data_IF_290011511289
#
_entry.id   IF_290011511289
#
_cell.length_a   1.000
_cell.length_b   1.000
_cell.length_c   1.000
_cell.angle_alpha   90.00
_cell.angle_beta   90.00
_cell.angle_gamma   90.00
#
_symmetry.space_group_name_H-M   'P 1'
#
loop_
_entity.id
_entity.type
_entity.pdbx_description
1 polymer ?
#
# COMPACT_ATOMS: atom_id res chain seq x y z
N UNK A 1 -32.61 -42.48 41.41
CA UNK A 1 -32.13 -41.10 40.99
C UNK A 1 -30.85 -41.70 40.34
N UNK A 2 -31.01 -41.53 39.15
CA UNK A 2 -29.79 -41.12 38.15
C UNK A 2 -30.59 -41.06 36.83
N UNK A 3 -30.19 -39.53 36.29
CA UNK A 3 -30.82 -39.10 34.89
C UNK A 3 -29.59 -39.10 33.60
N UNK A 4 -29.82 -40.03 32.45
CA UNK A 4 -29.29 -39.33 31.83
C UNK A 4 -29.73 -39.36 30.35
N UNK A 5 -29.87 -38.11 29.38
CA UNK A 5 -30.74 -37.92 28.60
C UNK A 5 -29.69 -37.66 27.39
N UNK A 6 -29.98 -38.17 26.34
CA UNK A 6 -30.00 -37.55 24.84
C UNK A 6 -28.36 -37.93 23.73
N UNK A 7 -28.53 -38.72 22.96
CA UNK A 7 -28.28 -39.36 21.87
C UNK A 7 -28.09 -37.72 20.47
N UNK A 8 -26.84 -37.44 20.55
CA UNK A 8 -26.96 -36.14 19.69
C UNK A 8 -26.00 -36.55 18.62
N UNK A 9 -26.72 -37.03 17.25
CA UNK A 9 -26.34 -37.33 16.36
C UNK A 9 -25.07 -36.65 15.02
N UNK A 10 -24.61 -36.50 15.43
CA UNK A 10 -23.99 -35.54 14.52
C UNK A 10 -23.46 -35.84 12.92
N UNK A 11 -24.34 -34.73 11.77
CA UNK A 11 -24.13 -34.74 10.77
C UNK A 11 -22.73 -33.84 10.00
N UNK A 12 -21.76 -34.23 9.19
CA UNK A 12 -20.72 -33.36 8.54
C UNK A 12 -21.53 -32.52 8.32
N UNK A 13 -20.91 -30.67 8.43
CA UNK A 13 -20.78 -29.84 7.68
C UNK A 13 -20.40 -29.61 6.61
N UNK A 14 -20.85 -29.64 5.21
CA UNK A 14 -20.35 -29.44 4.23
C UNK A 14 -19.90 -28.10 3.45
N UNK A 15 -18.61 -27.59 2.46
CA UNK A 15 -18.19 -27.05 1.93
C UNK A 15 -18.73 -25.17 2.45
N UNK A 16 -17.95 -24.61 3.52
CA UNK A 16 -17.83 -23.22 2.98
C UNK A 16 -16.26 -22.96 2.23
N UNK A 17 -17.21 -22.42 1.03
CA UNK A 17 -16.23 -21.94 -0.24
C UNK A 17 -16.00 -20.64 0.13
N UNK A 18 -15.07 -20.15 -0.18
CA UNK A 18 -14.84 -18.55 0.53
C UNK A 18 -15.48 -17.90 0.00
N UNK A 19 -16.91 -16.83 0.09
CA UNK A 19 -17.44 -16.01 -0.41
C UNK A 19 -17.21 -15.26 -1.53
N UNK A 20 -17.91 -15.93 -2.76
CA UNK A 20 -18.30 -14.54 -4.14
C UNK A 20 -18.49 -13.73 -3.50
N UNK A 21 -18.04 -12.35 -3.70
CA UNK A 21 -18.93 -11.12 -3.59
C UNK A 21 -19.97 -11.16 -4.81
N UNK A 22 -21.32 -10.43 -4.35
CA UNK A 22 -22.24 -10.62 -5.74
C UNK A 22 -21.68 -9.23 -6.43
N UNK A 23 -21.77 -9.14 -7.80
CA UNK A 23 -21.81 -7.97 -8.78
C UNK A 23 -22.75 -7.24 -8.65
N UNK A 24 -23.08 -6.06 -8.10
CA UNK A 24 -23.78 -4.82 -7.72
C UNK A 24 -24.10 -4.36 -6.70
N UNK A 25 -23.22 -4.42 -5.97
CA UNK A 25 -23.48 -3.21 -4.81
C UNK A 25 -22.63 -1.91 -5.55
N UNK A 26 -23.20 -1.08 -5.77
CA UNK A 26 -22.15 0.01 -6.12
C UNK A 26 -21.70 0.39 -4.92
N UNK A 27 -20.46 0.61 -4.61
CA UNK A 27 -19.37 0.91 -3.29
C UNK A 27 -19.41 2.43 -3.40
N UNK A 28 -20.57 3.18 -2.58
CA UNK A 28 -20.33 4.79 -2.30
C UNK A 28 -18.46 5.14 -2.16
N UNK A 29 -18.21 5.75 -3.38
CA UNK A 29 -16.41 6.30 -3.05
C UNK A 29 -16.78 6.91 -2.29
N UNK A 30 -15.89 5.86 -1.22
CA UNK A 30 -14.92 6.43 -0.35
C UNK A 30 -13.96 7.33 -0.54
N UNK A 31 -13.74 8.17 0.03
CA UNK A 31 -12.68 9.38 0.33
C UNK A 31 -11.22 8.68 -0.14
N UNK A 32 -10.26 8.93 -0.92
CA UNK A 32 -8.90 8.46 -1.26
C UNK A 32 -7.90 8.74 -0.01
N UNK A 33 -7.65 7.76 0.55
CA UNK A 33 -6.89 7.71 2.26
C UNK A 33 -5.47 8.00 1.67
N UNK A 34 -4.46 8.68 1.35
CA UNK A 34 -3.57 9.02 1.24
C UNK A 34 -2.50 9.49 2.77
N UNK A 35 -1.36 9.08 2.73
CA UNK A 35 -0.01 9.01 3.77
C UNK A 35 0.47 9.90 3.15
N UNK A 36 0.80 10.90 3.88
CA UNK A 36 1.85 11.80 3.21
C UNK A 36 3.04 11.59 4.42
N UNK A 37 4.35 11.39 3.64
CA UNK A 37 5.41 11.29 4.65
C UNK A 37 6.39 12.10 4.15
N UNK A 38 6.27 13.81 5.11
CA UNK A 38 7.20 14.87 4.62
C UNK A 38 7.08 15.62 5.68
N UNK A 39 7.69 17.20 6.06
CA UNK A 39 8.05 17.88 6.78
C UNK A 39 6.94 18.81 6.46
N UNK A 40 6.49 19.33 7.64
CA UNK A 40 5.47 20.30 7.77
C UNK A 40 6.05 21.79 8.52
N UNK A 41 6.21 22.99 7.72
CA UNK A 41 5.58 22.80 6.38
C UNK A 41 6.80 22.54 5.48
N UNK A 42 6.49 22.06 4.37
CA UNK A 42 7.42 21.56 3.40
C UNK A 42 6.73 21.61 1.91
N UNK A 43 7.21 20.95 1.22
CA UNK A 43 7.29 21.29 -0.32
C UNK A 43 5.82 20.31 -1.14
N UNK A 44 5.44 19.54 -0.07
CA UNK A 44 3.98 18.95 -0.68
C UNK A 44 2.55 19.78 -0.24
N UNK A 45 2.77 20.47 0.60
CA UNK A 45 1.96 20.86 1.21
C UNK A 45 0.89 21.55 0.12
N UNK A 46 0.86 22.56 -0.67
CA UNK A 46 0.38 22.89 -1.61
C UNK A 46 -0.82 21.86 -2.29
N UNK A 47 0.05 20.81 -2.42
CA UNK A 47 -0.62 19.56 -3.38
C UNK A 47 -1.46 18.86 -2.37
N UNK A 48 -1.11 18.82 -1.24
CA UNK A 48 -1.65 18.43 -0.06
C UNK A 48 -3.44 18.80 0.08
N UNK A 49 -3.48 19.98 0.35
CA UNK A 49 -3.94 20.69 0.32
C UNK A 49 -5.05 20.71 -0.25
N UNK A 50 -4.60 20.89 -1.73
CA UNK A 50 -5.66 20.57 -3.36
C UNK A 50 -5.97 19.55 -3.02
N UNK A 51 -5.28 18.28 -2.65
CA UNK A 51 -6.24 16.91 -2.75
C UNK A 51 -7.37 17.02 -1.60
N UNK A 52 -6.77 17.35 -0.25
CA UNK A 52 -7.94 17.61 0.68
C UNK A 52 -9.18 18.44 0.04
N UNK A 53 -8.68 19.48 -0.68
CA UNK A 53 -10.01 20.04 -1.60
C UNK A 53 -10.87 19.54 -2.56
N UNK A 54 -10.59 18.46 -2.85
CA UNK A 54 -10.86 17.65 -3.41
C UNK A 54 -11.73 16.23 -3.05
N UNK A 55 -11.71 16.11 -1.39
CA UNK A 55 -12.21 15.18 -0.48
C UNK A 55 -11.26 14.14 -0.15
N UNK A 56 -10.10 13.81 -0.75
CA UNK A 56 -8.96 13.48 -0.22
C UNK A 56 -8.99 13.54 1.28
N UNK A 57 -8.71 12.37 1.99
CA UNK A 57 -8.27 12.19 3.62
C UNK A 57 -6.66 12.03 3.36
N UNK A 58 -6.49 13.03 4.39
CA UNK A 58 -4.36 12.99 4.08
C UNK A 58 -4.39 12.91 5.60
N UNK A 59 -3.37 11.61 5.80
CA UNK A 59 -2.76 11.38 6.68
C UNK A 59 -0.93 11.85 6.31
N UNK A 60 -0.94 13.06 7.21
CA UNK A 60 0.35 13.54 7.27
C UNK A 60 1.57 12.32 8.28
N UNK A 61 2.55 12.11 8.18
CA UNK A 61 3.27 11.51 9.06
C UNK A 61 4.49 12.25 9.22
N UNK A 62 4.82 12.81 9.82
CA UNK A 62 6.58 13.63 10.29
C UNK A 62 7.52 12.58 10.59
N UNK A 63 7.57 11.74 10.13
CA UNK A 63 8.67 10.30 10.41
C UNK A 63 9.31 10.00 9.66
N UNK A 64 10.97 10.40 8.98
CA UNK A 64 11.82 9.80 8.55
C UNK A 64 12.52 8.55 8.44
N UNK A 65 11.55 7.87 9.61
CA UNK A 65 11.23 5.93 9.55
C UNK A 65 10.48 5.94 10.57
N UNK A 66 9.23 4.80 9.66
CA UNK A 66 7.87 4.45 10.15
C UNK A 66 8.42 3.12 10.98
N UNK A 67 7.81 3.31 12.15
CA UNK A 67 8.19 2.47 13.15
C UNK A 67 7.19 0.83 13.03
N UNK A 68 7.22 -0.10 13.11
CA UNK A 68 6.68 -1.25 12.49
C UNK A 68 5.22 -1.65 13.69
N UNK A 69 4.96 -1.14 14.57
CA UNK A 69 3.47 -0.88 15.22
C UNK A 69 2.66 0.30 13.80
N UNK A 70 3.24 1.27 13.20
CA UNK A 70 2.70 2.19 12.28
C UNK A 70 1.85 1.00 11.47
N UNK A 71 2.82 0.21 11.01
CA UNK A 71 2.69 -0.57 9.65
C UNK A 71 1.25 -0.97 9.82
N UNK A 72 1.44 -2.13 10.84
CA UNK A 72 0.29 -3.01 11.48
C UNK A 72 -1.47 -1.79 11.73
N UNK A 73 -1.07 -0.97 12.36
CA UNK A 73 -2.03 0.07 12.93
C UNK A 73 -2.79 0.82 12.04
N UNK A 74 -1.84 1.08 10.85
CA UNK A 74 -1.79 2.47 9.65
C UNK A 74 -2.30 1.50 8.47
N UNK A 75 -1.44 0.94 8.25
CA UNK A 75 -0.91 1.12 6.59
C UNK A 75 -2.10 -0.25 5.90
N UNK A 76 -3.20 -0.37 6.23
CA UNK A 76 -4.02 -1.13 5.42
C UNK A 76 -5.45 -0.10 5.10
N UNK A 77 -5.47 0.89 5.95
CA UNK A 77 -5.89 2.00 5.67
C UNK A 77 -5.54 3.12 4.60
N UNK A 78 -4.27 3.57 3.94
CA UNK A 78 -4.23 3.93 2.99
C UNK A 78 -3.93 3.61 1.68
N UNK A 79 -4.65 4.23 0.77
CA UNK A 79 -4.33 3.68 -0.87
C UNK A 79 -3.30 3.64 -1.71
N UNK A 80 -2.39 5.11 -1.38
CA UNK A 80 -1.49 5.69 -1.47
C UNK A 80 -0.72 6.29 -0.51
N UNK A 81 0.42 6.06 -1.10
CA UNK A 81 1.84 6.79 -0.22
C UNK A 81 2.43 7.94 -1.01
N UNK A 82 2.38 9.23 -0.10
CA UNK A 82 3.03 10.03 -1.17
C UNK A 82 4.19 10.64 -0.08
N UNK A 83 5.70 10.84 -0.83
CA UNK A 83 6.43 10.79 0.15
C UNK A 83 7.51 11.83 -0.42
N UNK A 84 7.79 12.55 0.83
CA UNK A 84 8.84 14.12 0.24
C UNK A 84 10.16 12.94 0.62
N UNK A 85 10.58 11.81 -0.47
CA UNK A 85 12.31 11.47 -0.09
C UNK A 85 13.36 12.83 0.26
N UNK A 86 13.86 14.20 0.14
CA UNK A 86 14.23 15.11 0.40
C UNK A 86 14.17 15.35 1.92
N UNK A 87 13.00 15.00 2.50
CA UNK A 87 12.69 14.92 3.87
C UNK A 87 13.48 13.43 4.69
N UNK A 88 13.54 12.56 4.40
CA UNK A 88 13.74 11.28 4.56
C UNK A 88 15.32 10.90 4.87
N UNK A 89 16.12 11.81 4.01
CA UNK A 89 17.47 12.07 4.28
C UNK A 89 18.35 11.87 2.57
N UNK A 90 19.51 11.11 2.96
CA UNK A 90 20.36 10.78 1.96
C UNK A 90 19.62 9.68 0.84
N UNK A 91 20.72 9.07 -0.55
CA UNK A 91 19.47 8.25 -1.24
C UNK A 91 19.24 6.96 -0.55
N UNK A 92 20.49 6.60 0.73
CA UNK A 92 20.68 5.30 1.28
C UNK A 92 18.93 5.44 2.39
N UNK A 93 18.85 6.65 2.92
CA UNK A 93 17.39 6.60 3.73
C UNK A 93 16.45 6.51 2.79
N UNK A 94 16.30 7.08 1.35
CA UNK A 94 15.41 6.72 0.73
C UNK A 94 14.71 5.44 -0.20
N UNK A 95 16.02 4.72 0.11
CA UNK A 95 16.07 3.07 -0.51
C UNK A 95 15.68 2.42 0.33
N UNK A 96 16.04 2.60 1.59
CA UNK A 96 15.52 2.02 2.87
C UNK A 96 14.05 2.02 3.39
N UNK A 97 13.96 3.41 2.84
CA UNK A 97 12.05 3.59 3.28
C UNK A 97 11.15 2.65 2.10
N UNK A 98 11.88 3.01 1.31
CA UNK A 98 10.74 2.33 -0.28
C UNK A 98 10.79 0.68 -0.06
N UNK A 99 12.06 0.34 0.28
CA UNK A 99 12.20 -1.12 0.32
C UNK A 99 11.21 -1.49 1.51
N UNK A 100 11.16 -0.96 2.95
CA UNK A 100 10.86 -1.23 3.92
C UNK A 100 8.92 -1.14 3.71
N UNK A 101 8.50 0.41 2.87
CA UNK A 101 7.32 0.10 2.63
C UNK A 101 6.95 -1.08 2.05
N UNK A 102 7.56 -2.00 0.84
CA UNK A 102 7.00 -2.31 -0.03
C UNK A 102 7.12 -3.83 0.73
N UNK A 103 7.69 -4.40 1.85
CA UNK A 103 8.02 -5.27 2.78
C UNK A 103 6.71 -5.37 3.79
N UNK A 104 6.39 -3.76 4.32
CA UNK A 104 5.51 -4.55 5.01
C UNK A 104 3.91 -3.73 4.67
N UNK A 105 4.10 -3.16 3.77
CA UNK A 105 2.63 -2.62 3.20
C UNK A 105 2.84 -3.09 1.79
N UNK A 106 2.95 -4.15 0.70
CA UNK A 106 3.25 -4.79 -0.45
C UNK A 106 1.82 -3.98 -0.88
N UNK A 107 1.19 -3.99 -0.90
CA UNK A 107 -0.60 -3.19 -1.55
C UNK A 107 -0.45 -2.05 -1.80
N UNK A 108 0.13 -1.17 -1.05
CA UNK A 108 0.39 0.38 -1.05
C UNK A 108 1.13 0.88 -2.55
N UNK A 109 0.57 1.63 -3.21
CA UNK A 109 1.36 2.67 -3.75
C UNK A 109 2.48 3.26 -3.67
N UNK A 110 3.43 3.62 -4.22
CA UNK A 110 4.02 4.57 -3.74
C UNK A 110 4.78 5.76 -4.74
N UNK A 111 4.73 7.04 -4.29
CA UNK A 111 5.04 7.88 -5.19
C UNK A 111 6.13 8.76 -4.67
N UNK A 112 7.37 9.02 -4.70
CA UNK A 112 8.38 9.61 -4.02
C UNK A 112 8.77 10.67 -4.71
N UNK A 113 8.62 11.45 -4.43
CA UNK A 113 9.02 12.94 -4.44
C UNK A 113 10.50 14.03 -4.18
N UNK A 114 10.96 14.01 -5.18
CA UNK A 114 12.52 14.83 -4.57
C UNK A 114 13.44 15.97 -5.57
N UNK A 115 14.22 16.73 -5.06
CA UNK A 115 14.57 17.67 -6.01
C UNK A 115 15.91 17.24 -6.52
N UNK A 116 16.23 15.70 -6.25
CA UNK A 116 17.40 15.67 -6.95
C UNK A 116 17.68 14.46 -8.36
N UNK A 117 17.04 14.43 -8.20
CA UNK A 117 16.35 13.98 -9.84
C UNK A 117 16.46 15.20 -11.41
N UNK A 118 16.68 14.64 -12.19
CA UNK A 118 16.92 15.42 -13.13
C UNK A 118 15.26 15.61 -14.19
N UNK A 119 14.49 14.75 -14.01
CA UNK A 119 13.29 14.67 -14.47
C UNK A 119 12.61 13.15 -13.84
N UNK A 120 11.09 13.32 -13.92
CA UNK A 120 9.97 12.46 -13.19
C UNK A 120 10.29 11.31 -14.04
N UNK A 121 10.04 10.16 -13.33
CA UNK A 121 10.29 9.04 -13.62
C UNK A 121 8.97 8.09 -13.26
N UNK A 122 8.54 7.62 -14.31
CA UNK A 122 7.07 7.07 -14.18
C UNK A 122 7.29 6.01 -14.57
N UNK A 123 8.24 5.04 -14.83
CA UNK A 123 8.53 4.22 -15.54
C UNK A 123 8.93 2.43 -14.54
N UNK A 124 8.70 1.22 -14.48
CA UNK A 124 8.91 1.06 -13.96
C UNK A 124 10.40 0.73 -13.43
N UNK A 125 11.30 1.10 -13.63
CA UNK A 125 12.67 0.88 -13.37
C UNK A 125 13.06 1.25 -11.60
N UNK A 126 12.29 1.75 -10.71
CA UNK A 126 12.58 1.68 -9.20
C UNK A 126 11.62 0.89 -8.47
N UNK A 127 10.94 0.13 -9.17
CA UNK A 127 9.54 -0.82 -8.44
C UNK A 127 10.06 -1.16 -7.49
N UNK A 128 11.48 -1.49 -7.39
CA UNK A 128 11.75 -2.31 -5.41
C UNK A 128 11.29 -1.14 -4.76
N UNK A 129 11.80 0.04 -4.64
CA UNK A 129 11.21 0.90 -3.37
C UNK A 129 10.21 2.05 -4.04
N UNK A 130 9.65 2.38 -4.91
CA UNK A 130 8.38 2.83 -5.32
C UNK A 130 8.36 3.20 -6.80
N UNK A 131 6.78 3.35 -6.94
CA UNK A 131 6.04 3.32 -8.21
C UNK A 131 6.11 4.00 -9.41
N UNK A 132 6.54 5.72 -8.25
CA UNK A 132 7.07 6.69 -9.61
C UNK A 132 7.58 7.29 -8.93
N UNK A 133 8.49 8.31 -9.33
CA UNK A 133 9.60 9.23 -8.95
C UNK A 133 9.15 10.73 -9.60
N UNK A 134 9.01 11.54 -8.97
CA UNK A 134 8.44 12.92 -9.33
C UNK A 134 9.49 14.14 -8.65
N UNK A 135 9.82 14.61 -9.65
CA UNK A 135 11.05 15.59 -10.00
C UNK A 135 10.56 16.53 -9.29
N UNK A 136 10.78 17.44 -8.29
CA UNK A 136 10.52 18.72 -7.47
C UNK A 136 10.77 19.96 -8.43
N UNK A 137 10.23 21.24 -8.59
CA UNK A 137 8.69 21.58 -7.93
C UNK A 137 7.84 20.26 -8.98
N UNK A 138 6.45 20.04 -8.37
CA UNK A 138 5.72 19.19 -9.17
C UNK A 138 4.35 20.23 -8.84
N UNK A 139 3.86 20.06 -10.26
CA UNK A 139 2.09 20.93 -10.29
C UNK A 139 1.22 19.74 -9.69
N UNK A 140 -0.47 20.30 -10.35
CA UNK A 140 -1.23 19.23 -10.06
C UNK A 140 -1.54 18.57 -11.24
N UNK A 141 -1.21 18.60 -12.56
CA UNK A 141 -0.68 17.70 -13.30
C UNK A 141 0.03 16.59 -13.46
N UNK A 142 1.24 16.95 -12.89
CA UNK A 142 2.04 15.85 -13.04
C UNK A 142 1.81 14.80 -11.71
N UNK A 143 1.32 15.50 -10.47
CA UNK A 143 0.46 14.48 -9.65
C UNK A 143 -0.53 13.81 -9.92
N UNK A 144 -1.66 14.25 -10.72
CA UNK A 144 -2.68 13.21 -11.65
C UNK A 144 -2.13 12.14 -12.73
N UNK A 145 -1.23 12.78 -13.24
CA UNK A 145 -0.60 12.02 -13.84
C UNK A 145 0.26 10.86 -12.92
N UNK A 146 1.19 10.88 -11.85
CA UNK A 146 1.79 10.56 -11.07
C UNK A 146 1.17 9.60 -10.11
N UNK A 147 -0.52 9.73 -10.44
CA UNK A 147 -1.43 8.77 -9.42
C UNK A 147 -2.31 7.72 -10.58
N UNK A 148 -1.74 8.43 -11.51
CA UNK A 148 -2.66 6.64 -12.66
C UNK A 148 -1.06 6.02 -13.13
N UNK A 149 -0.09 6.43 -13.30
CA UNK A 149 1.30 5.97 -13.35
C UNK A 149 1.26 4.76 -12.22
N UNK A 150 0.93 5.40 -11.04
CA UNK A 150 1.66 4.78 -9.76
C UNK A 150 0.38 3.31 -9.60
N UNK A 151 -0.71 3.53 -9.87
CA UNK A 151 -1.53 2.50 -9.75
C UNK A 151 -1.32 1.48 -10.76
N UNK A 152 -0.87 1.90 -11.85
CA UNK A 152 -0.64 0.92 -13.15
C UNK A 152 1.05 -0.23 -13.41
N UNK A 153 1.76 0.84 -12.30
CA UNK A 153 2.58 0.44 -11.77
C UNK A 153 2.95 -0.84 -10.98
N UNK A 154 2.02 -0.27 -9.61
CA UNK A 154 1.62 -0.77 -8.52
C UNK A 154 1.07 -2.27 -8.93
N UNK A 155 0.36 -2.31 -9.92
CA UNK A 155 -0.78 -3.52 -10.29
C UNK A 155 0.63 -4.23 -11.18
N UNK A 156 1.43 -3.71 -12.09
CA UNK A 156 2.54 -4.87 -12.49
C UNK A 156 3.43 -5.36 -11.32
N UNK A 157 3.46 -4.60 -10.46
CA UNK A 157 4.42 -4.57 -9.39
C UNK A 157 4.14 -6.43 -8.56
N UNK A 158 2.40 -5.96 -7.96
CA UNK A 158 1.48 -7.00 -7.42
C UNK A 158 1.60 -8.38 -8.53
N UNK A 159 1.63 -8.35 -9.58
CA UNK A 159 1.62 -9.28 -10.66
C UNK A 159 2.61 -9.87 -10.64
N UNK A 160 4.33 -9.60 -10.64
CA UNK A 160 5.11 -9.84 -10.83
C UNK A 160 5.46 -10.81 -9.45
N UNK A 161 5.33 -9.96 -8.31
CA UNK A 161 5.16 -11.06 -6.52
C UNK A 161 4.69 -12.24 -6.76
N UNK A 162 3.38 -12.09 -7.30
CA UNK A 162 2.27 -13.29 -7.07
C UNK A 162 2.62 -14.50 -7.91
N UNK A 163 3.40 -14.29 -9.29
CA UNK A 163 3.96 -15.18 -10.50
C UNK A 163 5.76 -16.02 -9.55
N UNK A 164 6.05 -14.61 -9.00
CA UNK A 164 7.23 -15.18 -8.42
C UNK A 164 7.35 -15.96 -7.49
N UNK A 165 5.97 -16.15 -6.82
CA UNK A 165 5.51 -17.08 -5.45
C UNK A 165 6.02 -18.36 -5.54
N UNK A 166 6.85 -19.23 -5.48
CA UNK A 166 7.15 -20.68 -5.75
C UNK A 166 5.81 -21.43 -4.95
N UNK A 167 4.93 -22.11 -5.11
CA UNK A 167 3.96 -23.49 -4.78
C UNK A 167 5.35 -24.19 -3.87
N UNK A 168 5.20 -23.87 -2.65
CA UNK A 168 5.74 -24.55 -1.77
C UNK A 168 4.41 -24.89 -1.32
N UNK A 169 3.83 -25.96 -1.88
CA UNK A 169 2.89 -26.74 -1.41
C UNK A 169 3.10 -27.98 -0.94
N UNK A 170 2.65 -27.75 0.52
CA UNK A 170 2.61 -28.28 1.31
C UNK A 170 3.76 -29.96 1.61
N UNK A 171 4.82 -29.99 1.34
CA UNK A 171 5.49 -30.90 1.77
C UNK A 171 4.97 -31.65 3.28
N UNK A 172 3.97 -33.10 3.47
CA UNK A 172 3.69 -33.71 4.37
C UNK A 172 5.55 -34.37 4.97
N UNK A 173 5.39 -34.61 5.90
CA UNK A 173 6.12 -35.04 6.59
C UNK A 173 6.20 -36.51 6.59
N UNK A 174 6.92 -36.97 6.30
CA UNK A 174 6.60 -38.50 5.95
C UNK A 174 6.77 -39.18 7.37
N UNK A 175 5.47 -39.85 7.96
CA UNK A 175 5.23 -40.51 8.66
C UNK A 175 6.17 -41.97 9.30
N UNK A 176 7.09 -41.69 10.16
CA UNK A 176 7.75 -42.48 10.61
C UNK A 176 7.18 -43.47 11.54
#
# INVERSE_FOLDING_TARGET
MNILPDSISMAPAKDASPACCPPGVAQMPRPAQIVAVCERPGPLDPLLDWLAEKGAQIVHVPLRRLPLDWFDANAHRHDVALVDADFLGDEGAMIDFGMRLRRFSPGMPVIMATKRVTASDFSTERMAICDVTLRMPITRGDLLEALSAALENHAHWTEIRHQGRPLIAEAHPPSV
#
